data_IF_445937948851
#
_entry.id   IF_445937948851
#
_cell.length_a   1.000
_cell.length_b   1.000
_cell.length_c   1.000
_cell.angle_alpha   90.00
_cell.angle_beta   90.00
_cell.angle_gamma   90.00
#
_symmetry.space_group_name_H-M   'P 1'
#
loop_
_entity.id
_entity.type
_entity.pdbx_description
1 polymer ?
#
# COMPACT_ATOMS: atom_id res chain seq x y z
N UNK A 1 -13.61 4.78 -15.77
CA UNK A 1 -14.85 3.63 -15.36
C UNK A 1 -15.98 5.18 -14.97
N UNK A 2 -16.63 4.38 -14.03
CA UNK A 2 -18.07 4.93 -13.52
C UNK A 2 -17.81 6.14 -12.51
N UNK A 3 -18.68 6.46 -12.10
CA UNK A 3 -18.54 7.67 -10.86
C UNK A 3 -17.18 7.16 -10.12
N UNK A 4 -16.65 8.31 -8.78
CA UNK A 4 -15.74 7.77 -8.42
C UNK A 4 -16.39 7.12 -6.84
N UNK A 5 -15.53 5.87 -6.33
CA UNK A 5 -16.66 5.34 -5.17
C UNK A 5 -16.15 6.06 -3.96
N UNK A 6 -15.36 7.20 -3.61
CA UNK A 6 -15.84 8.12 -2.51
C UNK A 6 -16.24 8.99 -2.05
N UNK A 7 -17.35 9.60 -3.52
CA UNK A 7 -17.85 10.43 -3.22
C UNK A 7 -19.36 9.53 -2.43
N UNK A 8 -19.76 10.29 -1.32
CA UNK A 8 -20.34 9.79 -0.31
C UNK A 8 -20.12 8.84 0.44
N UNK A 9 -19.41 7.70 0.08
CA UNK A 9 -19.66 6.48 0.72
C UNK A 9 -19.46 6.22 2.17
N UNK A 10 -19.13 7.18 2.79
CA UNK A 10 -18.86 7.26 3.85
C UNK A 10 -17.69 6.16 4.89
N UNK A 11 -16.80 5.79 4.25
CA UNK A 11 -15.41 5.58 4.89
C UNK A 11 -15.00 6.62 5.73
N UNK A 12 -14.19 5.90 6.36
CA UNK A 12 -13.24 6.65 7.42
C UNK A 12 -12.28 7.33 6.53
N UNK A 13 -11.74 6.88 5.98
CA UNK A 13 -10.76 7.33 4.62
C UNK A 13 -11.10 7.24 3.49
N UNK A 14 -11.28 8.50 2.50
CA UNK A 14 -11.51 7.77 1.29
C UNK A 14 -11.07 9.36 0.59
N UNK A 15 -10.30 8.85 -0.79
CA UNK A 15 -9.69 9.48 -1.41
C UNK A 15 -9.44 9.16 -2.89
N UNK A 16 -10.81 9.68 -3.95
CA UNK A 16 -10.54 9.32 -5.36
C UNK A 16 -9.97 10.36 -5.81
N UNK A 17 -9.45 11.11 -5.46
CA UNK A 17 -8.56 12.58 -6.21
C UNK A 17 -9.65 13.57 -6.86
N UNK A 18 -10.65 13.38 -7.42
CA UNK A 18 -11.41 14.25 -7.57
C UNK A 18 -11.97 15.55 -7.14
N UNK A 19 -11.43 16.32 -5.78
CA UNK A 19 -11.17 17.34 -5.46
C UNK A 19 -10.07 18.36 -5.77
N UNK A 20 -8.81 17.26 -5.90
CA UNK A 20 -7.63 17.91 -5.95
C UNK A 20 -7.22 18.07 -7.33
N UNK A 21 -6.72 19.31 -7.80
CA UNK A 21 -6.55 19.92 -8.76
C UNK A 21 -5.78 19.08 -9.81
N UNK A 22 -5.60 19.06 -10.74
CA UNK A 22 -4.69 18.41 -11.86
C UNK A 22 -3.29 19.51 -11.76
N UNK A 23 -2.18 18.20 -11.40
CA UNK A 23 -1.20 19.63 -11.18
C UNK A 23 0.37 18.34 -10.63
N UNK A 24 1.45 18.93 -11.23
CA UNK A 24 2.75 18.30 -10.95
C UNK A 24 3.01 18.36 -9.74
N UNK A 25 3.61 17.21 -8.72
CA UNK A 25 4.25 17.43 -7.43
C UNK A 25 2.97 17.93 -6.36
N UNK A 26 1.49 17.32 -6.57
CA UNK A 26 0.60 17.81 -5.45
C UNK A 26 -0.04 16.78 -4.99
N UNK A 27 -0.28 17.18 -3.58
CA UNK A 27 -1.17 15.94 -2.65
C UNK A 27 -2.63 16.77 -2.69
N UNK A 28 -3.55 15.80 -2.03
CA UNK A 28 -5.13 16.11 -2.11
C UNK A 28 -4.53 16.51 -0.64
N UNK A 29 -5.95 17.75 -0.30
CA UNK A 29 -6.22 18.15 1.28
C UNK A 29 -6.00 17.65 2.25
N UNK A 30 -5.37 17.01 3.32
CA UNK A 30 -5.26 16.48 4.23
C UNK A 30 -4.20 15.22 4.17
N UNK A 31 -3.31 15.13 2.96
CA UNK A 31 -2.08 14.33 2.47
C UNK A 31 -1.31 14.82 2.84
N UNK A 32 -0.35 14.78 2.64
CA UNK A 32 1.05 14.70 2.90
C UNK A 32 2.30 14.16 1.97
N UNK A 33 2.92 15.16 1.02
CA UNK A 33 3.51 14.71 0.45
C UNK A 33 5.19 13.90 0.52
N UNK A 34 5.64 12.72 -0.23
CA UNK A 34 7.01 12.67 -0.56
C UNK A 34 7.54 12.13 -1.74
N UNK A 35 8.37 12.59 -2.12
CA UNK A 35 8.77 12.37 -3.64
C UNK A 35 7.62 12.88 -4.46
N UNK A 36 7.79 12.25 -6.08
CA UNK A 36 7.65 12.78 -7.09
C UNK A 36 5.74 11.96 -7.60
N UNK A 37 4.91 12.59 -6.91
CA UNK A 37 3.57 12.49 -7.33
C UNK A 37 3.11 13.81 -8.01
N UNK A 38 1.70 13.10 -8.66
CA UNK A 38 1.14 13.97 -9.22
C UNK A 38 -0.47 13.72 -9.47
N UNK A 39 -1.02 14.72 -9.65
CA UNK A 39 -2.62 14.64 -9.43
C UNK A 39 -2.88 14.82 -10.99
N UNK A 40 -3.54 13.53 -12.10
CA UNK A 40 -3.55 13.56 -13.31
C UNK A 40 -5.12 13.92 -13.57
N UNK A 41 -5.17 14.62 -14.66
CA UNK A 41 -6.58 14.31 -15.45
C UNK A 41 -6.54 13.36 -17.42
N UNK A 42 -5.84 12.06 -17.01
CA UNK A 42 -5.96 11.41 -17.99
C UNK A 42 -6.56 10.46 -18.12
N UNK A 43 -7.69 9.86 -18.89
CA UNK A 43 -8.91 8.96 -19.23
C UNK A 43 -8.18 7.80 -19.19
N UNK A 44 -7.18 7.41 -19.54
CA UNK A 44 -6.48 6.43 -19.99
C UNK A 44 -6.08 5.91 -18.86
N UNK A 45 -5.57 6.80 -17.89
CA UNK A 45 -4.90 6.29 -16.12
C UNK A 45 -5.75 6.44 -15.05
N UNK A 46 -7.13 6.25 -15.57
CA UNK A 46 -7.66 7.07 -14.46
C UNK A 46 -8.92 5.94 -14.47
N UNK A 47 -9.06 5.31 -13.30
CA UNK A 47 -9.87 4.01 -12.77
C UNK A 47 -11.77 4.28 -12.81
N UNK A 48 -11.36 5.04 -12.11
CA UNK A 48 -13.18 6.03 -11.62
C UNK A 48 -12.95 7.65 -11.71
N UNK A 49 -14.33 8.32 -12.09
CA UNK A 49 -14.32 9.80 -12.01
C UNK A 49 -13.39 10.21 -13.10
N UNK A 50 -12.54 11.03 -12.69
CA UNK A 50 -11.62 11.96 -13.92
C UNK A 50 -10.15 12.11 -13.53
N UNK A 51 -9.94 12.09 -12.28
CA UNK A 51 -8.16 12.16 -11.53
C UNK A 51 -8.16 10.76 -10.92
N UNK A 52 -6.75 11.01 -11.00
CA UNK A 52 -6.05 9.32 -10.28
C UNK A 52 -4.54 10.45 -10.04
N UNK A 53 -4.04 9.33 -8.52
CA UNK A 53 -2.32 9.86 -8.29
C UNK A 53 -1.60 9.08 -9.51
N UNK A 54 -0.79 10.05 -10.28
CA UNK A 54 0.41 9.12 -10.69
C UNK A 54 1.54 9.12 -9.97
N UNK A 55 2.46 8.10 -9.52
CA UNK A 55 3.73 7.79 -9.40
C UNK A 55 4.65 8.18 -10.40
N UNK A 56 5.29 9.00 -10.44
CA UNK A 56 6.93 9.54 -11.68
C UNK A 56 7.41 8.58 -11.23
N UNK A 57 8.31 8.23 -12.21
CA UNK A 57 9.79 7.04 -11.92
C UNK A 57 10.47 8.17 -11.44
N UNK A 58 11.29 7.42 -10.24
CA UNK A 58 12.68 6.99 -10.08
C UNK A 58 13.17 5.88 -9.53
N UNK A 59 14.71 5.77 -9.51
CA UNK A 59 15.40 4.31 -9.21
C UNK A 59 14.89 3.93 -7.75
N UNK A 60 14.85 4.49 -7.11
CA UNK A 60 14.77 4.37 -5.44
C UNK A 60 13.92 5.34 -4.92
N UNK A 61 13.07 5.03 -3.25
CA UNK A 61 13.00 5.96 -2.64
C UNK A 61 11.07 5.99 -2.68
N UNK A 62 11.10 6.91 -2.09
CA UNK A 62 9.54 7.27 -1.73
C UNK A 62 8.44 8.09 -2.89
N UNK A 63 8.05 8.08 -3.42
CA UNK A 63 6.56 8.59 -4.03
C UNK A 63 5.51 8.49 -3.69
N UNK A 64 4.93 8.46 -2.43
CA UNK A 64 3.68 8.67 -1.70
C UNK A 64 2.82 9.73 -1.19
N UNK A 65 2.02 9.62 -1.04
CA UNK A 65 0.91 10.59 -0.30
C UNK A 65 0.50 9.84 0.89
N UNK A 66 0.80 10.61 2.35
CA UNK A 66 0.68 9.83 3.39
C UNK A 66 -0.23 10.88 4.49
N UNK A 67 -1.39 10.13 4.83
CA UNK A 67 -2.71 10.74 5.47
C UNK A 67 -1.88 10.69 7.06
N UNK A 68 -2.74 11.41 7.88
CA UNK A 68 -1.98 11.42 9.88
C UNK A 68 -3.91 12.05 10.05
N UNK A 69 -3.48 11.97 11.30
CA UNK A 69 -4.47 12.79 12.03
C UNK A 69 -5.91 11.36 12.88
N UNK A 70 -6.90 12.02 12.98
CA UNK A 70 -7.76 10.82 13.96
C UNK A 70 -8.90 10.16 13.13
N UNK A 71 -8.39 10.44 12.02
CA UNK A 71 -9.13 9.41 11.11
C UNK A 71 -8.58 8.29 10.67
N UNK A 72 -7.00 8.27 10.67
CA UNK A 72 -6.12 7.03 11.16
C UNK A 72 -5.93 6.73 12.17
N UNK A 73 -6.24 7.22 13.31
CA UNK A 73 -6.46 7.01 14.78
C UNK A 73 -7.74 6.04 14.63
N UNK A 74 -8.59 6.40 14.05
CA UNK A 74 -10.41 5.47 14.21
C UNK A 74 -10.00 4.71 14.01
N UNK A 75 -9.43 4.04 12.64
CA UNK A 75 -9.68 2.92 12.24
C UNK A 75 -8.51 1.77 13.58
N UNK A 76 -7.97 2.03 14.33
CA UNK A 76 -7.68 1.20 15.16
C UNK A 76 -7.12 -0.06 14.68
N UNK A 77 -7.08 -1.33 15.62
CA UNK A 77 -6.17 -2.45 15.40
C UNK A 77 -6.69 -3.23 14.23
N UNK A 78 -7.60 -2.95 14.26
CA UNK A 78 -8.85 -3.62 13.17
C UNK A 78 -9.37 -3.01 12.22
N UNK A 79 -9.08 -2.95 11.01
CA UNK A 79 -9.37 -2.04 9.42
C UNK A 79 -9.61 -3.07 8.49
N UNK A 80 -10.14 -2.67 7.48
CA UNK A 80 -9.67 -2.89 5.74
C UNK A 80 -8.96 -1.57 5.05
N UNK A 81 -8.56 -1.59 4.29
CA UNK A 81 -8.40 -1.07 3.16
C UNK A 81 -8.05 -1.25 1.82
N UNK A 82 -8.04 -0.50 0.88
CA UNK A 82 -8.64 -0.58 -0.76
C UNK A 82 -7.83 0.25 -1.17
N UNK A 83 -6.96 -0.07 -2.57
CA UNK A 83 -6.61 0.84 -3.58
C UNK A 83 -6.91 0.14 -4.59
N UNK A 84 -6.71 1.11 -5.70
CA UNK A 84 -7.00 0.48 -7.52
C UNK A 84 -5.72 0.88 -7.93
N UNK A 85 -4.93 0.41 -8.50
CA UNK A 85 -3.19 0.41 -8.81
C UNK A 85 -3.15 -0.08 -10.46
N UNK A 86 -2.34 0.46 -11.24
CA UNK A 86 -1.84 0.06 -12.53
C UNK A 86 -0.36 0.49 -12.34
N UNK A 87 0.64 -0.37 -13.18
CA UNK A 87 2.27 -0.24 -13.43
C UNK A 87 2.26 0.31 -14.96
N UNK A 88 2.86 0.79 -15.59
CA UNK A 88 3.54 1.26 -16.76
C UNK A 88 4.06 0.28 -17.50
N UNK A 89 3.74 -0.49 -18.59
CA UNK A 89 4.67 -1.45 -19.36
C UNK A 89 5.48 -0.69 -19.96
N UNK A 90 6.74 -1.27 -20.11
CA UNK A 90 7.26 -2.25 -19.87
C UNK A 90 7.59 -2.32 -18.30
N UNK A 91 6.96 -2.45 -16.84
CA UNK A 91 7.79 -2.59 -15.85
C UNK A 91 9.07 -3.04 -15.77
N UNK A 92 9.67 -2.61 -14.50
CA UNK A 92 11.25 -2.27 -14.48
C UNK A 92 11.63 -3.92 -14.15
N UNK A 93 12.95 -4.40 -14.59
CA UNK A 93 13.10 -5.78 -14.21
C UNK A 93 14.05 -5.67 -13.47
N UNK A 94 14.90 -6.10 -12.37
CA UNK A 94 16.46 -6.32 -12.03
C UNK A 94 16.97 -6.86 -12.76
N UNK A 95 18.40 -6.43 -13.52
CA UNK A 95 19.32 -7.51 -13.57
C UNK A 95 20.14 -8.49 -13.16
N UNK A 96 19.84 -8.22 -11.33
CA UNK A 96 20.13 -9.08 -10.68
C UNK A 96 19.73 -9.10 -9.15
N UNK A 97 19.32 -9.61 -8.63
CA UNK A 97 18.85 -9.53 -7.20
C UNK A 97 17.11 -9.05 -7.73
N UNK A 98 16.42 -8.39 -6.64
CA UNK A 98 15.15 -7.95 -6.87
C UNK A 98 15.16 -6.58 -6.40
N UNK A 99 13.89 -5.92 -6.94
CA UNK A 99 13.18 -4.76 -6.44
C UNK A 99 11.87 -5.28 -5.48
N UNK A 100 12.79 -4.45 -4.39
CA UNK A 100 11.74 -4.59 -3.09
C UNK A 100 11.07 -3.56 -2.73
N UNK A 101 9.57 -3.40 -3.16
CA UNK A 101 8.96 -2.28 -3.19
C UNK A 101 7.17 -2.24 -2.34
N UNK A 102 7.36 -0.99 -1.47
CA UNK A 102 5.95 -0.80 -0.71
C UNK A 102 5.09 0.44 -1.42
N UNK A 103 3.78 -0.56 -1.82
CA UNK A 103 2.64 0.43 -2.61
C UNK A 103 1.53 1.21 -1.39
N UNK A 104 1.42 0.15 -0.20
CA UNK A 104 0.75 0.69 1.26
C UNK A 104 1.85 0.35 1.98
N UNK A 105 1.67 1.21 3.18
CA UNK A 105 2.33 1.35 4.13
C UNK A 105 1.91 2.24 5.13
N UNK A 106 2.19 1.77 6.48
CA UNK A 106 1.62 2.71 7.76
C UNK A 106 2.69 2.14 8.88
N UNK A 107 2.92 3.89 9.38
CA UNK A 107 4.00 3.84 10.52
C UNK A 107 2.93 3.52 11.96
N UNK A 108 3.25 2.77 12.63
CA UNK A 108 2.82 2.62 14.04
C UNK A 108 3.87 1.71 15.29
N UNK A 109 3.04 2.16 16.11
CA UNK A 109 3.78 1.66 17.44
C UNK A 109 3.77 0.07 17.18
N UNK A 110 5.05 -0.64 17.58
CA UNK A 110 5.08 -1.86 18.07
C UNK A 110 4.01 -2.33 19.23
N UNK A 111 3.49 -3.42 19.41
CA UNK A 111 2.11 -3.98 20.14
C UNK A 111 3.46 -4.29 21.36
N UNK A 112 4.51 -5.00 21.17
CA UNK A 112 5.58 -5.28 22.02
C UNK A 112 6.32 -4.07 22.69
N UNK A 113 6.09 -4.03 23.92
CA UNK A 113 6.99 -2.81 24.72
C UNK A 113 8.57 -3.80 25.01
N UNK A 114 9.59 -2.76 25.10
CA UNK A 114 10.66 -2.94 25.72
C UNK A 114 11.69 -4.00 24.47
N UNK A 115 11.34 -4.41 23.88
CA UNK A 115 12.30 -5.17 22.66
C UNK A 115 13.17 -4.07 22.07
N UNK A 116 14.46 -4.57 21.82
CA UNK A 116 14.93 -3.32 20.92
C UNK A 116 14.56 -3.33 19.17
N UNK A 117 14.41 -2.12 19.38
CA UNK A 117 13.84 -2.02 17.69
C UNK A 117 12.37 -2.33 18.13
N UNK A 118 11.38 -2.01 18.70
CA UNK A 118 9.97 -2.03 19.02
C UNK A 118 9.47 -0.62 18.82
N UNK A 119 10.09 0.38 18.60
CA UNK A 119 9.80 1.50 18.05
C UNK A 119 8.70 2.31 17.28
N UNK A 120 8.63 2.65 16.63
CA UNK A 120 7.57 3.06 15.48
C UNK A 120 8.56 2.44 14.27
N UNK A 121 7.76 1.86 14.16
CA UNK A 121 7.94 0.39 12.64
C UNK A 121 7.03 0.71 11.50
N UNK A 122 7.50 0.53 10.35
CA UNK A 122 6.78 0.76 8.84
C UNK A 122 6.28 -0.68 8.84
N UNK A 123 4.86 -1.12 8.76
CA UNK A 123 4.47 -2.13 8.53
C UNK A 123 3.64 -1.89 7.09
N UNK A 124 4.15 -2.71 6.47
CA UNK A 124 3.94 -2.43 4.66
C UNK A 124 2.80 -4.02 4.28
N UNK A 125 2.12 -3.46 4.04
CA UNK A 125 0.47 -3.86 4.48
C UNK A 125 0.00 -4.39 2.86
N UNK A 126 0.61 -3.87 1.82
CA UNK A 126 0.94 -3.79 0.00
C UNK A 126 1.83 -4.07 -0.14
N UNK A 127 2.93 -4.97 0.41
CA UNK A 127 4.19 -4.85 -0.14
C UNK A 127 4.82 -5.90 -1.41
N UNK A 128 5.77 -5.33 -2.17
CA UNK A 128 6.03 -6.13 -3.31
C UNK A 128 7.48 -6.37 -3.85
N UNK A 129 7.78 -7.93 -4.15
CA UNK A 129 9.14 -7.70 -4.64
C UNK A 129 9.28 -8.32 -5.73
N UNK A 130 9.72 -7.70 -6.51
CA UNK A 130 10.34 -8.59 -7.94
C UNK A 130 11.25 -9.21 -8.09
N UNK A 131 11.70 -10.02 -8.67
CA UNK A 131 12.66 -10.83 -9.39
C UNK A 131 13.13 -10.54 -10.28
N UNK A 132 14.13 -11.34 -11.12
CA UNK A 132 15.34 -11.51 -12.45
C UNK A 132 14.32 -12.44 -13.43
N UNK A 133 13.17 -12.81 -13.00
CA UNK A 133 12.17 -13.32 -14.07
C UNK A 133 11.07 -12.24 -14.33
N UNK A 134 11.12 -10.71 -14.04
CA UNK A 134 9.57 -10.05 -14.48
C UNK A 134 8.41 -10.75 -13.53
N UNK A 135 8.58 -11.22 -12.62
CA UNK A 135 7.39 -11.66 -11.80
C UNK A 135 7.57 -11.44 -10.02
N UNK A 136 6.19 -10.65 -10.07
CA UNK A 136 6.73 -10.16 -8.80
C UNK A 136 5.94 -10.96 -7.42
N UNK A 137 6.15 -11.02 -6.67
CA UNK A 137 5.26 -11.43 -4.90
C UNK A 137 4.50 -10.28 -4.27
N UNK A 138 3.26 -10.41 -3.89
CA UNK A 138 2.93 -9.88 -2.83
C UNK A 138 3.44 -10.25 -1.62
N UNK A 139 3.59 -9.36 -0.09
CA UNK A 139 3.97 -9.83 1.28
C UNK A 139 3.52 -9.06 2.41
N UNK A 140 3.07 -9.41 3.29
CA UNK A 140 3.56 -8.40 4.63
C UNK A 140 4.72 -8.69 5.28
N UNK A 141 5.10 -7.11 5.42
CA UNK A 141 6.12 -6.98 6.14
C UNK A 141 6.18 -5.97 6.79
N UNK A 142 7.42 -6.37 8.00
CA UNK A 142 7.73 -5.20 9.11
C UNK A 142 8.72 -5.34 9.06
N UNK A 143 9.26 -3.26 8.56
CA UNK A 143 10.58 -2.83 9.11
C UNK A 143 10.61 -2.15 10.65
N UNK A 144 11.32 -2.91 11.61
CA UNK A 144 11.35 -2.61 12.94
C UNK A 144 12.68 -1.32 12.76
N UNK A 145 11.71 -0.51 13.90
CA UNK A 145 13.05 1.17 13.69
C UNK A 145 14.27 0.44 14.63
N UNK A 146 15.88 1.08 13.95
CA UNK A 146 16.64 0.59 14.59
C UNK A 146 17.27 -0.79 14.46
N UNK A 147 16.46 -1.82 13.69
CA UNK A 147 17.22 -2.87 13.29
C UNK A 147 17.13 -3.28 11.94
N UNK A 148 18.10 -4.02 11.29
CA UNK A 148 18.37 -4.30 9.84
C UNK A 148 17.49 -5.32 9.20
N UNK A 149 17.10 -5.84 10.12
CA UNK A 149 16.40 -7.17 9.33
C UNK A 149 15.03 -6.86 9.18
N UNK A 150 14.07 -7.10 8.31
CA UNK A 150 12.63 -7.55 7.68
C UNK A 150 11.91 -8.48 8.26
N UNK A 151 10.73 -8.57 8.60
CA UNK A 151 10.22 -9.37 9.12
C UNK A 151 8.91 -9.45 8.20
N UNK A 152 8.66 -10.58 8.24
CA UNK A 152 7.24 -11.03 6.96
C UNK A 152 7.48 -12.51 6.84
N UNK A 153 6.40 -12.81 5.93
CA UNK A 153 6.94 -13.87 5.02
C UNK A 153 7.09 -14.24 3.43
N UNK A 154 7.67 -15.09 2.80
CA UNK A 154 8.40 -14.95 1.67
C UNK A 154 7.25 -16.15 0.48
N UNK A 155 6.15 -15.40 -0.06
CA UNK A 155 5.35 -16.35 -0.56
C UNK A 155 5.76 -16.62 -2.05
N UNK A 156 5.43 -17.01 -3.11
CA UNK A 156 5.90 -16.97 -4.03
C UNK A 156 5.61 -16.28 -4.94
N UNK A 157 6.91 -15.58 -6.13
CA UNK A 157 6.04 -14.92 -7.38
C UNK A 157 4.97 -15.05 -8.49
N UNK A 158 4.28 -15.10 -8.33
CA UNK A 158 2.72 -15.70 -8.83
C UNK A 158 2.04 -14.43 -9.67
N UNK A 159 2.84 -13.06 -9.43
CA UNK A 159 2.05 -12.04 -10.64
C UNK A 159 2.93 -11.14 -11.32
N UNK A 160 2.73 -10.40 -12.45
CA UNK A 160 3.33 -10.26 -13.63
C UNK A 160 2.51 -8.27 -13.69
N UNK A 161 3.27 -7.46 -13.76
CA UNK A 161 2.62 -5.92 -14.08
C UNK A 161 2.33 -6.26 -15.86
N UNK A 162 0.55 -5.92 -15.85
CA UNK A 162 0.45 -6.05 -17.32
C UNK A 162 -0.34 -4.87 -17.84
N UNK A 163 -0.25 -3.82 -17.28
CA UNK A 163 -0.69 -2.41 -17.38
C UNK A 163 -2.27 -2.16 -17.34
N UNK A 164 -2.80 -2.94 -16.36
CA UNK A 164 -4.20 -3.03 -16.29
C UNK A 164 -4.21 -2.46 -14.87
N UNK A 165 -5.71 -1.94 -14.83
CA UNK A 165 -6.03 -1.68 -13.54
C UNK A 165 -6.29 -3.22 -12.55
N UNK A 166 -5.62 -3.04 -11.11
CA UNK A 166 -5.91 -4.28 -10.26
C UNK A 166 -6.56 -3.57 -9.07
N UNK A 167 -7.38 -4.25 -8.44
CA UNK A 167 -7.71 -3.94 -7.11
C UNK A 167 -7.01 -4.49 -6.07
N UNK A 168 -6.40 -4.18 -5.13
CA UNK A 168 -6.19 -4.83 -4.19
C UNK A 168 -6.14 -4.05 -2.88
N UNK A 169 -7.01 -5.22 -1.96
CA UNK A 169 -7.90 -5.09 -0.60
C UNK A 169 -6.95 -5.77 0.49
N UNK A 170 -7.01 -5.67 1.62
CA UNK A 170 -6.63 -5.57 2.74
C UNK A 170 -7.45 -5.88 4.11
N UNK A 171 -6.87 -6.69 4.79
CA UNK A 171 -7.49 -6.54 6.46
C UNK A 171 -6.56 -7.14 7.05
N UNK A 172 -6.58 -5.95 8.36
CA UNK A 172 -5.97 -6.67 9.75
C UNK A 172 -6.25 -6.67 10.74
N UNK A 173 -6.01 -7.21 11.80
CA UNK A 173 -6.54 -7.47 12.59
C UNK A 173 -5.96 -7.62 13.82
N UNK A 174 -5.54 -6.98 14.98
CA UNK A 174 -4.59 -6.70 15.98
C UNK A 174 -5.54 -7.94 17.21
N UNK A 175 -6.17 -8.15 17.07
CA UNK A 175 -6.62 -8.68 18.40
C UNK A 175 -6.69 -10.25 18.10
N UNK A 176 -6.72 -10.80 16.47
CA UNK A 176 -6.70 -12.38 16.35
C UNK A 176 -5.06 -12.39 15.74
N UNK A 177 -4.40 -11.31 15.55
CA UNK A 177 -3.03 -10.91 14.83
C UNK A 177 -3.02 -11.80 13.22
N UNK A 178 -4.20 -11.65 13.00
CA UNK A 178 -5.12 -11.76 11.55
C UNK A 178 -4.35 -10.64 10.42
N UNK A 179 -3.35 -11.01 9.16
CA UNK A 179 -3.59 -10.22 8.47
C UNK A 179 -4.13 -11.02 6.46
N UNK A 180 -4.77 -10.64 5.92
CA UNK A 180 -5.46 -10.81 4.42
C UNK A 180 -5.21 -10.22 3.58
N UNK A 181 -4.44 -10.73 2.31
CA UNK A 181 -4.68 -9.49 0.98
C UNK A 181 -5.59 -10.35 0.14
N UNK A 182 -6.25 -9.51 -1.22
CA UNK A 182 -7.26 -10.14 -1.83
C UNK A 182 -6.77 -8.67 -3.17
N UNK A 183 -6.61 -9.97 -3.96
CA UNK A 183 -6.38 -9.08 -5.26
C UNK A 183 -7.22 -9.70 -6.63
N UNK A 184 -7.68 -8.27 -7.15
CA UNK A 184 -8.94 -8.31 -7.57
C UNK A 184 -9.99 -9.14 -7.45
N UNK A 185 -10.37 -9.27 -5.94
CA UNK A 185 -11.31 -9.41 -5.02
C UNK A 185 -11.13 -11.43 -4.56
N UNK A 186 -9.96 -11.76 -4.81
CA UNK A 186 -9.75 -12.97 -4.52
C UNK A 186 -8.67 -13.10 -3.73
N UNK A 187 -8.88 -13.35 -2.54
CA UNK A 187 -8.08 -13.70 -1.43
C UNK A 187 -6.59 -14.32 -2.18
N UNK A 188 -5.43 -13.92 -2.00
CA UNK A 188 -4.11 -14.23 -2.17
C UNK A 188 -3.53 -15.05 -0.70
N UNK A 189 -3.91 -16.32 -0.38
CA UNK A 189 -3.90 -16.78 0.71
C UNK A 189 -2.33 -17.66 1.05
N UNK A 190 -1.77 -17.24 0.48
CA UNK A 190 -0.10 -17.30 0.31
C UNK A 190 0.30 -16.44 0.96
N UNK A 191 -0.13 -15.05 1.16
CA UNK A 191 0.59 -14.03 1.52
C UNK A 191 -0.41 -13.66 3.25
N UNK A 192 -1.51 -14.57 3.12
CA UNK A 192 -1.97 -14.62 4.39
C UNK A 192 -0.88 -14.94 5.95
N UNK A 193 -1.45 -13.63 6.79
CA UNK A 193 -0.59 -14.28 8.12
C UNK A 193 -1.35 -14.58 9.25
N UNK A 194 -1.25 -15.68 10.20
CA UNK A 194 -2.04 -16.17 11.14
C UNK A 194 -1.44 -16.27 12.21
N UNK A 195 -0.79 -15.19 13.26
CA UNK A 195 -0.17 -15.76 14.09
C UNK A 195 -1.09 -16.43 15.46
N UNK A 196 -2.52 -16.01 15.42
CA UNK A 196 -3.33 -16.12 16.58
C UNK A 196 -2.98 -15.11 18.14
N UNK A 197 -4.40 -15.46 18.16
CA UNK A 197 -4.14 -14.01 19.38
C UNK A 197 -3.33 -14.32 20.42
N UNK A 198 -2.51 -13.29 20.76
CA UNK A 198 -1.69 -12.90 21.76
C UNK A 198 0.00 -13.34 21.62
N UNK A 199 0.44 -13.57 20.24
CA UNK A 199 0.89 -14.71 19.33
C UNK A 199 1.81 -13.11 18.58
N UNK A 200 2.71 -12.44 19.46
CA UNK A 200 3.54 -11.41 18.91
C UNK A 200 5.09 -12.12 18.35
N UNK A 201 5.06 -12.69 16.93
CA UNK A 201 6.28 -12.70 16.16
C UNK A 201 6.85 -12.06 15.60
N UNK A 202 7.77 -11.20 15.84
CA UNK A 202 8.55 -10.12 14.84
C UNK A 202 8.15 -9.06 13.56
N UNK A 203 7.15 -9.59 13.26
CA UNK A 203 5.75 -8.69 12.38
C UNK A 203 4.73 -8.79 13.09
N UNK A 204 4.27 -8.08 13.70
CA UNK A 204 3.28 -7.79 14.56
C UNK A 204 2.61 -6.82 13.83
N UNK A 205 1.17 -7.42 14.02
CA UNK A 205 -0.04 -6.49 13.46
C UNK A 205 -0.33 -5.63 15.03
N UNK A 206 0.28 -3.90 14.53
CA UNK A 206 -0.46 -2.73 15.77
C UNK A 206 -1.76 -2.89 15.68
N UNK A 207 -2.03 -2.05 17.02
CA UNK A 207 -3.23 -1.97 17.97
C UNK A 207 -3.30 -0.33 17.10
N UNK A 208 -2.59 0.46 17.17
CA UNK A 208 -2.99 1.65 16.62
C UNK A 208 -2.25 2.44 15.94
N UNK A 209 -2.59 3.09 14.59
CA UNK A 209 -1.53 3.73 13.43
C UNK A 209 -1.43 5.17 13.35
N UNK A 210 -0.23 5.77 13.39
CA UNK A 210 -0.29 7.10 13.16
C UNK A 210 -0.12 7.54 12.09
N UNK A 211 0.06 6.90 11.06
CA UNK A 211 0.11 7.06 9.30
C UNK A 211 -0.49 6.13 8.35
N UNK A 212 -1.08 6.53 7.14
CA UNK A 212 -1.02 5.24 6.25
C UNK A 212 -0.15 6.12 5.32
N UNK A 213 0.45 5.67 4.35
CA UNK A 213 1.01 6.05 3.32
C UNK A 213 0.25 5.08 2.04
N UNK A 214 -0.21 5.59 0.66
CA UNK A 214 -0.23 5.31 -0.44
C UNK A 214 0.75 5.86 -1.58
N UNK A 215 1.53 4.95 -2.75
CA UNK A 215 2.04 5.12 -3.47
C UNK A 215 3.21 4.25 -3.86
N UNK A 216 4.57 4.46 -4.01
CA UNK A 216 5.53 3.45 -4.15
C UNK A 216 6.68 4.12 -3.58
N UNK A 217 7.41 2.86 -2.99
CA UNK A 217 8.31 3.34 -2.39
C UNK A 217 9.42 2.13 -2.20
N UNK A 218 10.28 2.60 -3.60
CA UNK A 218 11.71 1.33 -3.66
C UNK A 218 12.54 1.04 -2.94
N UNK A 219 13.05 0.11 -2.41
CA UNK A 219 14.47 -0.06 -1.35
C UNK A 219 15.30 -0.18 -1.94
N UNK A 220 15.23 -1.07 -3.43
CA UNK A 220 16.35 -1.42 -4.17
C UNK A 220 15.97 -0.55 -5.71
N UNK A 221 17.12 -0.63 -6.47
CA UNK A 221 17.29 0.49 -7.25
C UNK A 221 16.44 -0.43 -8.91
N UNK A 222 15.10 0.61 -9.28
CA UNK A 222 14.49 0.21 -10.41
C UNK A 222 15.03 0.32 -12.05
N UNK A 223 16.11 1.00 -11.76
CA UNK A 223 16.99 1.11 -12.88
C UNK A 223 16.72 3.07 -12.99
N UNK A 224 16.08 3.35 -14.34
CA UNK A 224 15.34 4.18 -14.67
C UNK A 224 13.84 4.48 -13.61
N UNK A 225 13.67 3.60 -12.99
CA UNK A 225 12.33 4.09 -12.35
C UNK A 225 11.09 3.44 -13.04
N UNK A 226 9.77 3.83 -12.96
CA UNK A 226 8.66 3.13 -13.52
C UNK A 226 8.10 4.05 -13.12
N UNK A 227 6.75 4.31 -14.19
CA UNK A 227 5.56 5.22 -13.46
C UNK A 227 4.56 4.28 -13.19
N UNK A 228 3.56 4.31 -12.04
CA UNK A 228 2.51 3.51 -11.55
C UNK A 228 1.30 4.53 -11.42
N UNK A 229 0.22 3.99 -11.27
CA UNK A 229 -0.93 5.14 -10.95
C UNK A 229 -1.75 4.31 -10.01
N UNK A 230 -2.45 4.93 -8.97
CA UNK A 230 -3.22 4.59 -7.65
C UNK A 230 -4.58 5.55 -7.87
N UNK A 231 -5.93 4.69 -7.68
CA UNK A 231 -7.09 5.28 -7.79
C UNK A 231 -7.74 4.83 -6.36
N UNK A 232 -8.64 5.57 -5.73
CA UNK A 232 -10.02 5.20 -5.21
C UNK A 232 -9.24 4.76 -3.76
N UNK A 233 -8.29 5.25 -2.94
CA UNK A 233 -7.90 4.57 -1.67
C UNK A 233 -9.32 4.92 -0.76
N UNK A 234 -9.27 3.93 -0.07
CA UNK A 234 -10.61 3.48 1.02
C UNK A 234 -9.64 3.04 2.15
N UNK A 235 -10.62 3.26 3.37
CA UNK A 235 -9.99 2.96 4.46
C UNK A 235 -11.33 3.11 5.68
N UNK A 236 -11.31 1.45 6.13
CA UNK A 236 -13.05 1.34 7.00
C UNK A 236 -12.78 0.35 8.04
N UNK A 237 -13.47 0.28 9.10
CA UNK A 237 -13.53 -0.90 9.96
C UNK A 237 -14.34 -2.01 9.16
N UNK A 238 -15.32 -1.94 8.42
CA UNK A 238 -15.78 -2.88 7.59
C UNK A 238 -15.39 -3.50 6.16
N UNK A 239 -15.56 -4.59 5.52
CA UNK A 239 -14.76 -4.98 4.38
C UNK A 239 -15.32 -4.28 3.29
N UNK A 240 -14.29 -3.40 2.50
CA UNK A 240 -14.86 -2.35 1.58
C UNK A 240 -14.99 -3.19 -0.24
N UNK A 241 -14.45 -4.11 -0.78
CA UNK A 241 -14.67 -5.06 -1.64
C UNK A 241 -13.70 -4.25 -2.69
N UNK A 242 -13.51 -5.34 -3.84
CA UNK A 242 -13.08 -4.82 -5.32
C UNK A 242 -14.65 -4.95 -6.56
N UNK A 243 -15.28 -4.51 -5.66
CA UNK A 243 -16.79 -4.56 -6.46
C UNK A 243 -16.73 -3.70 -6.99
N UNK A 244 -17.58 -3.52 -8.35
CA UNK A 244 -17.67 -2.11 -8.86
C UNK A 244 -18.56 -1.07 -9.19
#
# INVERSE_FOLDING_TARGET
>A
GGNSLCAGAGFIVCEGFETTAAGTNVAPAGWSRTGSVDVIADAANVYRGSRSLRINAAPNGPRRITKTGPEITALGGRHWGRIFFKVQTPAPRPTGGVIHSSIVSGMAMSPVAGVPGTGENEIRVVDTVENTAGRYQFLYNVQRQGVTNEFGNNPPYNYTYDGQWHCVEWSVDFATQNYHLYYDGTEATQVAVTNGAGNFNNSELPMVWKSISAGWYNYQSAGVGFVAWIDEIALDTNRIGCGN
#
